data_IF_540117556971
#
_entry.id   IF_540117556971
#
_cell.length_a   1.000
_cell.length_b   1.000
_cell.length_c   1.000
_cell.angle_alpha   90.00
_cell.angle_beta   90.00
_cell.angle_gamma   90.00
#
_symmetry.space_group_name_H-M   'P 1'
#
loop_
_entity.id
_entity.type
_entity.pdbx_description
1 polymer ?
#
# COMPACT_ATOMS: atom_id res chain seq x y z
N UNK A 1 -3.40 -35.40 -1.87
CA UNK A 1 -4.28 -35.02 -3.02
C UNK A 1 -5.38 -34.11 -3.18
N UNK A 2 -5.04 -32.94 -2.86
CA UNK A 2 -6.48 -32.10 -1.64
C UNK A 2 -7.14 -31.72 -2.92
N UNK A 3 -8.45 -32.08 -3.12
CA UNK A 3 -9.50 -31.96 -4.24
C UNK A 3 -10.10 -30.52 -3.68
N UNK A 4 -9.21 -28.95 -4.79
CA UNK A 4 -9.85 -28.04 -4.63
C UNK A 4 -11.16 -27.82 -5.65
N UNK A 5 -12.16 -28.48 -5.36
CA UNK A 5 -13.35 -28.95 -5.97
C UNK A 5 -14.80 -28.64 -5.50
N UNK A 6 -15.13 -27.40 -5.71
CA UNK A 6 -16.49 -26.95 -4.84
C UNK A 6 -16.50 -26.33 -3.64
N UNK A 7 -16.36 -25.32 -3.56
CA UNK A 7 -17.27 -23.66 -3.15
C UNK A 7 -18.36 -23.12 -4.07
N UNK A 8 -19.28 -23.80 -3.11
CA UNK A 8 -20.65 -23.03 -3.92
C UNK A 8 -21.10 -21.79 -3.64
N UNK A 9 -21.55 -21.02 -3.93
CA UNK A 9 -21.60 -19.59 -3.71
C UNK A 9 -22.65 -19.67 -3.61
N UNK A 10 -23.59 -19.19 -2.10
CA UNK A 10 -25.04 -18.90 -2.31
C UNK A 10 -25.45 -18.07 -2.69
N UNK A 11 -26.53 -18.49 -3.86
CA UNK A 11 -27.51 -17.27 -4.45
C UNK A 11 -28.55 -17.16 -2.98
N UNK A 12 -28.16 -15.89 -3.14
CA UNK A 12 -29.51 -15.03 -2.30
C UNK A 12 -30.61 -14.79 -3.20
N UNK A 13 -32.05 -15.48 -2.94
CA UNK A 13 -32.99 -14.81 -4.04
C UNK A 13 -33.23 -13.49 -3.13
N UNK A 14 -34.00 -12.62 -5.06
CA UNK A 14 -34.81 -11.89 -4.62
C UNK A 14 -36.19 -12.29 -4.00
N UNK A 15 -36.43 -11.42 -3.28
CA UNK A 15 -38.23 -10.74 -2.57
C UNK A 15 -38.49 -9.43 -3.20
N UNK A 16 -38.90 -9.37 -4.33
CA UNK A 16 -39.69 -8.42 -4.58
C UNK A 16 -40.84 -7.96 -3.78
N UNK A 17 -40.33 -7.16 -3.35
CA UNK A 17 -41.77 -5.96 -2.72
C UNK A 17 -42.10 -4.82 -3.36
N UNK A 18 -43.41 -5.44 -4.16
CA UNK A 18 -44.40 -3.90 -4.85
C UNK A 18 -45.24 -3.70 -3.37
N UNK A 19 -44.99 -2.31 -3.52
CA UNK A 19 -45.53 -1.75 -2.64
C UNK A 19 -46.37 -0.30 -3.71
N UNK A 20 -47.51 -0.80 -3.94
CA UNK A 20 -48.10 0.49 -4.77
C UNK A 20 -49.19 0.92 -3.51
N UNK A 21 -48.57 2.63 -3.70
CA UNK A 21 -49.14 3.45 -2.75
C UNK A 21 -49.25 4.97 -3.56
N UNK A 22 -50.76 4.93 -3.73
CA UNK A 22 -51.21 6.28 -4.25
C UNK A 22 -51.05 7.90 -3.91
N UNK A 23 -51.01 8.81 -5.51
CA UNK A 23 -51.34 9.83 -5.48
C UNK A 23 -51.79 10.59 -4.23
N UNK A 24 -51.48 11.49 -4.01
CA UNK A 24 -51.85 12.90 -4.03
C UNK A 24 -50.83 14.25 -4.61
N UNK A 25 -51.43 14.71 -5.16
CA UNK A 25 -50.66 15.87 -5.91
C UNK A 25 -50.91 17.12 -4.96
N UNK A 26 -50.39 17.27 -3.81
CA UNK A 26 -49.89 18.91 -3.22
C UNK A 26 -48.93 19.18 -4.21
N UNK A 27 -49.30 20.71 -5.12
CA UNK A 27 -48.59 21.47 -5.33
C UNK A 27 -48.19 22.62 -4.43
N UNK A 28 -47.23 22.33 -3.78
CA UNK A 28 -46.64 23.85 -3.34
C UNK A 28 -45.13 23.83 -4.28
N UNK A 29 -45.63 25.56 -4.72
CA UNK A 29 -44.75 26.06 -5.09
C UNK A 29 -43.42 26.30 -4.18
N UNK A 30 -42.36 25.46 -4.19
CA UNK A 30 -41.50 25.43 -3.60
C UNK A 30 -40.46 26.69 -4.38
N UNK A 31 -40.42 28.11 -4.14
CA UNK A 31 -39.54 29.03 -4.56
C UNK A 31 -37.84 28.25 -4.31
N UNK A 32 -37.81 28.09 -5.25
CA UNK A 32 -36.12 27.70 -5.54
C UNK A 32 -35.65 28.93 -5.16
N UNK A 33 -35.08 29.37 -3.66
CA UNK A 33 -34.27 29.89 -3.60
C UNK A 33 -33.00 29.81 -3.81
N UNK A 34 -32.00 30.73 -5.15
CA UNK A 34 -30.88 30.45 -6.04
C UNK A 34 -29.94 29.60 -4.51
N UNK A 35 -29.38 28.86 -4.83
CA UNK A 35 -28.20 27.83 -4.02
C UNK A 35 -27.17 28.59 -4.25
N UNK A 36 -26.32 29.17 -3.22
CA UNK A 36 -25.00 29.80 -3.70
C UNK A 36 -24.25 28.92 -4.86
N UNK A 37 -23.47 29.18 -5.27
CA UNK A 37 -22.13 28.19 -5.79
C UNK A 37 -21.86 27.31 -4.41
N UNK A 38 -21.97 26.42 -4.28
CA UNK A 38 -21.40 25.41 -3.65
C UNK A 38 -20.08 25.45 -4.27
N UNK A 39 -18.90 26.23 -3.87
CA UNK A 39 -17.25 26.27 -4.08
C UNK A 39 -17.01 24.79 -2.99
N UNK A 40 -17.59 23.68 -3.94
CA UNK A 40 -16.62 22.50 -3.45
C UNK A 40 -14.94 22.63 -4.14
N UNK A 41 -14.71 23.34 -2.43
CA UNK A 41 -13.26 23.15 -2.32
C UNK A 41 -12.90 21.58 -3.40
N UNK A 42 -12.11 20.94 -3.67
CA UNK A 42 -11.82 20.19 -3.59
C UNK A 42 -11.20 19.64 -2.70
N UNK A 43 -11.93 18.61 -1.70
CA UNK A 43 -11.02 18.73 -0.44
C UNK A 43 -9.66 18.07 -1.26
N UNK A 44 -8.82 18.45 0.44
CA UNK A 44 -6.99 18.32 -0.30
C UNK A 44 -7.50 16.75 -0.82
N UNK A 45 -6.49 15.98 -1.50
CA UNK A 45 -6.46 14.46 -1.72
C UNK A 45 -5.26 14.63 -0.21
N UNK A 46 -5.60 14.07 0.64
CA UNK A 46 -4.60 13.44 1.50
C UNK A 46 -3.59 12.73 0.50
N UNK A 47 -2.09 13.19 0.30
CA UNK A 47 -1.19 12.46 -0.37
C UNK A 47 -1.68 10.85 0.54
N UNK A 48 -1.41 9.87 -0.37
CA UNK A 48 -1.76 8.52 -0.09
C UNK A 48 -0.73 8.36 1.14
N UNK A 49 -1.90 8.12 2.19
CA UNK A 49 -0.74 8.22 3.27
C UNK A 49 0.21 7.16 3.26
N UNK A 50 1.77 7.23 3.41
CA UNK A 50 2.91 6.60 3.44
C UNK A 50 2.64 5.77 4.39
N UNK A 51 3.02 4.29 4.21
CA UNK A 51 2.62 3.18 5.54
C UNK A 51 3.65 3.84 6.86
N UNK A 52 3.25 4.14 7.61
CA UNK A 52 3.63 4.77 8.96
C UNK A 52 5.09 3.42 9.46
N UNK A 53 5.95 4.19 9.39
CA UNK A 53 6.99 2.99 9.42
C UNK A 53 7.13 2.97 10.81
N UNK A 54 6.97 2.01 11.63
CA UNK A 54 7.38 1.84 13.30
C UNK A 54 8.50 1.27 13.90
N UNK A 55 9.34 0.21 12.80
CA UNK A 55 10.66 -0.42 12.92
C UNK A 55 11.40 -0.64 11.94
N UNK A 56 12.46 -0.46 11.72
CA UNK A 56 13.31 -0.94 10.77
C UNK A 56 14.30 -1.60 10.90
N UNK A 57 14.65 -3.08 10.27
CA UNK A 57 15.63 -4.19 10.69
C UNK A 57 16.25 -4.25 9.37
N UNK A 58 17.72 -4.27 9.29
CA UNK A 58 18.92 -4.23 8.12
C UNK A 58 18.93 -5.76 8.32
N UNK A 59 19.11 -6.25 7.42
CA UNK A 59 19.38 -7.66 7.23
C UNK A 59 20.63 -7.94 5.79
N UNK A 60 21.68 -8.57 5.76
CA UNK A 60 22.05 -8.64 4.86
C UNK A 60 21.75 -9.53 4.27
N UNK A 61 21.96 -9.73 2.60
CA UNK A 61 21.82 -11.14 1.54
C UNK A 61 22.27 -12.47 2.11
N UNK A 62 23.20 -11.94 2.42
CA UNK A 62 24.24 -13.52 2.93
C UNK A 62 23.65 -14.34 4.18
N UNK A 63 23.01 -13.44 5.06
CA UNK A 63 21.80 -13.89 6.26
C UNK A 63 21.04 -14.11 5.72
N UNK A 64 20.42 -14.51 4.62
CA UNK A 64 18.94 -14.57 3.97
C UNK A 64 19.52 -16.73 3.90
N UNK A 65 18.47 -17.22 3.99
CA UNK A 65 18.13 -18.73 3.18
C UNK A 65 18.01 -18.57 1.99
N UNK A 66 18.84 -19.39 1.61
CA UNK A 66 19.01 -19.41 -0.06
C UNK A 66 18.39 -19.02 -0.81
N UNK A 67 16.95 -20.28 -0.75
CA UNK A 67 15.73 -19.99 -1.16
C UNK A 67 15.27 -18.16 -1.44
N UNK A 68 15.55 -17.71 -0.18
CA UNK A 68 14.90 -16.37 0.03
C UNK A 68 16.23 -15.26 -0.34
N UNK A 69 17.66 -15.50 -0.77
CA UNK A 69 18.58 -15.02 -1.58
C UNK A 69 18.11 -15.04 -2.57
N UNK A 70 17.67 -16.41 -3.43
CA UNK A 70 17.47 -16.19 -4.74
C UNK A 70 16.18 -15.52 -5.06
N UNK A 71 14.87 -15.28 -4.46
CA UNK A 71 14.04 -14.66 -4.54
C UNK A 71 14.64 -13.47 -4.83
N UNK A 72 15.31 -12.53 -3.95
CA UNK A 72 15.93 -11.18 -4.00
C UNK A 72 16.39 -10.98 -5.02
N UNK A 73 17.73 -11.62 -5.35
CA UNK A 73 18.23 -11.55 -6.66
C UNK A 73 17.29 -11.53 -8.06
N UNK A 74 16.27 -12.72 -8.00
CA UNK A 74 15.47 -12.15 -8.69
C UNK A 74 14.54 -11.14 -9.01
N UNK A 75 14.34 -10.23 -7.90
CA UNK A 75 13.55 -9.43 -7.91
C UNK A 75 14.51 -7.99 -8.24
N UNK A 76 15.73 -8.15 -7.88
CA UNK A 76 16.68 -7.20 -7.98
C UNK A 76 17.04 -7.27 -9.70
N UNK A 77 17.34 -8.38 -10.34
CA UNK A 77 17.76 -8.39 -11.56
C UNK A 77 16.52 -7.93 -12.43
N UNK A 78 15.40 -8.17 -12.24
CA UNK A 78 13.87 -7.39 -13.17
C UNK A 78 13.57 -6.13 -12.42
N UNK A 79 14.71 -5.51 -11.21
CA UNK A 79 13.88 -3.90 -11.60
C UNK A 79 14.44 -3.06 -12.30
N UNK A 80 14.24 -1.96 -12.63
CA UNK A 80 14.79 -0.90 -13.25
C UNK A 80 16.11 -0.24 -12.63
N UNK A 81 16.94 0.22 -12.89
CA UNK A 81 17.88 1.09 -11.85
C UNK A 81 17.53 2.46 -11.48
N UNK A 82 16.53 2.85 -12.00
CA UNK A 82 15.67 4.25 -11.53
C UNK A 82 14.63 4.03 -10.07
N UNK A 83 14.12 2.50 -10.19
CA UNK A 83 13.41 2.21 -9.11
C UNK A 83 14.48 2.06 -8.00
N UNK A 84 15.61 1.43 -8.02
CA UNK A 84 16.92 1.14 -7.14
C UNK A 84 17.31 2.78 -6.39
N UNK A 85 16.88 3.49 -7.72
CA UNK A 85 17.59 5.01 -6.96
C UNK A 85 16.58 5.73 -6.21
N UNK A 86 14.97 5.26 -6.47
CA UNK A 86 14.04 5.91 -6.02
C UNK A 86 14.23 5.39 -4.70
N UNK A 87 14.06 3.97 -4.26
CA UNK A 87 14.67 2.95 -2.95
C UNK A 87 15.41 3.33 -2.11
N UNK A 88 16.82 3.82 -2.85
CA UNK A 88 17.66 4.44 -1.68
C UNK A 88 17.40 5.79 -1.58
N UNK A 89 16.71 6.68 -2.39
CA UNK A 89 16.76 8.20 -1.98
C UNK A 89 15.26 8.42 -1.03
N UNK A 90 14.11 7.05 -0.92
CA UNK A 90 13.31 6.97 0.30
C UNK A 90 13.76 6.30 1.58
N UNK A 91 14.99 5.41 1.34
CA UNK A 91 15.75 4.87 2.57
C UNK A 91 16.38 6.36 3.12
N UNK A 92 17.07 6.97 2.46
CA UNK A 92 17.95 8.08 2.47
C UNK A 92 17.03 9.20 3.31
N UNK A 93 15.47 9.59 2.53
CA UNK A 93 14.92 10.65 3.68
C UNK A 93 14.31 9.59 4.63
N UNK A 94 14.46 8.95 5.29
CA UNK A 94 13.70 8.15 6.50
C UNK A 94 14.80 7.99 7.52
N UNK A 95 15.25 8.74 8.47
CA UNK A 95 15.92 8.45 9.63
C UNK A 95 16.11 7.75 10.63
N UNK A 96 15.51 7.21 10.51
CA UNK A 96 15.21 5.89 11.35
C UNK A 96 16.02 4.44 10.41
N UNK A 97 15.43 4.50 8.69
CA UNK A 97 16.18 3.80 8.42
C UNK A 97 17.43 3.94 8.06
N UNK A 98 18.46 5.42 7.68
CA UNK A 98 19.89 5.54 7.95
C UNK A 98 20.13 5.67 9.79
N UNK A 99 19.54 5.92 10.98
CA UNK A 99 20.44 5.18 12.04
C UNK A 99 20.56 3.82 11.50
N UNK A 100 19.41 2.51 11.13
CA UNK A 100 19.49 1.50 11.39
C UNK A 100 21.05 0.95 10.38
N UNK A 101 20.88 1.77 9.31
CA UNK A 101 21.68 1.23 8.35
C UNK A 101 23.52 1.69 9.08
N UNK A 102 23.45 2.97 9.15
CA UNK A 102 24.84 3.75 9.93
C UNK A 102 25.30 2.37 11.24
N UNK A 103 24.24 1.90 12.66
CA UNK A 103 24.76 1.09 13.41
C UNK A 103 25.08 -0.40 12.51
N UNK A 104 24.64 -0.43 11.79
CA UNK A 104 25.68 -1.70 10.85
C UNK A 104 27.08 -0.80 9.96
N UNK A 105 26.93 -0.25 10.42
CA UNK A 105 28.06 0.40 9.32
C UNK A 105 28.16 0.45 7.77
N UNK A 106 27.01 0.73 7.50
CA UNK A 106 26.43 0.55 5.85
C UNK A 106 25.67 2.00 5.70
N UNK A 107 25.24 2.01 4.42
CA UNK A 107 24.76 3.16 3.88
C UNK A 107 23.62 3.08 2.94
N UNK A 108 22.99 3.79 2.52
CA UNK A 108 21.78 3.74 1.44
C UNK A 108 22.13 3.06 0.10
N UNK A 109 23.40 3.01 -0.06
CA UNK A 109 24.07 2.72 -1.28
C UNK A 109 24.06 1.12 -1.25
N UNK A 110 24.41 0.27 -0.43
CA UNK A 110 24.17 -0.96 0.18
C UNK A 110 22.98 -1.58 0.00
N UNK A 111 21.79 -0.94 0.21
CA UNK A 111 20.09 -1.32 -0.17
C UNK A 111 20.04 -1.42 -1.16
N UNK A 112 19.65 -3.05 -1.37
CA UNK A 112 19.26 -3.33 -2.84
C UNK A 112 17.52 -3.60 -3.08
N UNK A 113 17.25 -3.89 -1.86
CA UNK A 113 15.94 -4.12 -1.51
C UNK A 113 15.00 -3.57 -0.24
N UNK A 114 13.59 -3.70 -0.28
CA UNK A 114 12.95 -2.99 0.98
C UNK A 114 11.71 -3.66 1.32
N UNK A 115 11.50 -4.43 2.00
CA UNK A 115 10.25 -4.64 2.47
C UNK A 115 9.16 -4.42 3.59
N UNK A 116 8.08 -3.54 3.53
CA UNK A 116 7.14 -2.92 4.31
C UNK A 116 5.77 -4.41 4.55
N UNK A 117 6.04 -4.86 6.14
CA UNK A 117 4.84 -5.50 6.81
C UNK A 117 3.69 -4.97 6.98
N UNK A 118 2.68 -5.15 7.20
CA UNK A 118 0.93 -4.80 7.20
C UNK A 118 1.43 -4.14 9.33
N UNK A 119 2.42 -4.64 9.74
CA UNK A 119 2.22 -3.67 11.34
C UNK A 119 3.63 -2.84 11.07
N UNK A 120 3.77 -2.22 10.14
CA UNK A 120 4.65 -0.99 9.47
C UNK A 120 6.24 -1.41 9.97
N UNK A 121 6.64 -2.56 10.00
CA UNK A 121 8.81 -3.45 9.68
C UNK A 121 8.96 -2.92 8.81
N UNK A 122 9.61 -1.99 8.34
CA UNK A 122 10.85 -1.66 7.07
C UNK A 122 12.10 -2.39 7.08
N UNK A 123 12.16 -3.81 6.64
CA UNK A 123 13.19 -4.60 6.77
C UNK A 123 13.98 -4.18 5.09
N UNK A 124 14.80 -3.60 5.38
CA UNK A 124 16.05 -3.33 4.23
C UNK A 124 16.60 -4.38 4.44
N UNK A 125 16.86 -4.64 2.91
CA UNK A 125 17.83 -5.85 2.63
C UNK A 125 18.86 -5.17 1.82
N UNK A 126 20.25 -5.25 2.56
CA UNK A 126 21.56 -4.62 1.77
C UNK A 126 22.51 -6.25 1.26
N UNK A 127 23.22 -5.82 0.32
CA UNK A 127 24.40 -6.41 -0.28
C UNK A 127 26.09 -5.34 0.65
N UNK A 128 26.41 -6.25 1.16
CA UNK A 128 27.94 -5.89 1.52
C UNK A 128 28.75 -6.00 0.52
N UNK A 129 29.48 -5.27 0.06
CA UNK A 129 30.40 -5.23 -0.32
C UNK A 129 31.64 -6.31 -0.08
N UNK A 130 31.60 -7.45 -1.05
CA UNK A 130 33.33 -8.38 -0.14
C UNK A 130 34.54 -8.01 -0.32
#
# INVERSE_FOLDING_TARGET
>A
MIDWKGKMMPRIASLAFVTLVALTPAAFAQQQAPEPPSNSSPAPQQPPTAPTIQSVSVVDIGELPAASQQQVKDVVDKRNPGDLEKLRSSVKALPQARQALEQKGLNESYVIAASVSEGGALTLITRKPG
#
